data_IF_069460418679
#
_entry.id   IF_069460418679
#
_cell.length_a   1.000
_cell.length_b   1.000
_cell.length_c   1.000
_cell.angle_alpha   90.00
_cell.angle_beta   90.00
_cell.angle_gamma   90.00
#
_symmetry.space_group_name_H-M   'P 1'
#
loop_
_entity.id
_entity.type
_entity.pdbx_description
1 polymer ?
#
# COMPACT_ATOMS: atom_id res chain seq x y z
N UNK A 1 -37.71 2.78 1.17
CA UNK A 1 -39.01 2.82 1.14
C UNK A 1 -39.61 1.17 1.27
N UNK A 2 -38.69 0.30 1.43
CA UNK A 2 -38.72 -1.22 2.30
C UNK A 2 -38.42 -1.15 3.52
N UNK A 3 -37.68 0.06 3.87
CA UNK A 3 -37.20 -0.58 5.57
C UNK A 3 -38.65 0.29 6.34
N UNK A 4 -39.36 0.60 6.32
CA UNK A 4 -40.44 1.18 7.57
C UNK A 4 -41.09 -0.01 7.50
N UNK A 5 -41.57 -0.50 6.39
CA UNK A 5 -42.69 -2.40 6.56
C UNK A 5 -41.89 -3.26 7.83
N UNK A 6 -40.78 -3.25 7.44
CA UNK A 6 -40.26 -4.65 8.18
C UNK A 6 -39.88 -3.91 9.95
N UNK A 7 -40.29 -2.40 10.07
CA UNK A 7 -39.88 -2.22 11.42
C UNK A 7 -41.33 -2.56 12.48
N UNK A 8 -42.42 -2.45 12.01
CA UNK A 8 -44.09 -3.33 12.57
C UNK A 8 -43.62 -4.75 12.85
N UNK A 9 -43.36 -5.53 11.61
CA UNK A 9 -43.81 -6.47 11.81
C UNK A 9 -42.32 -7.30 13.00
N UNK A 10 -42.77 -7.44 14.55
CA UNK A 10 -41.76 -8.25 15.45
C UNK A 10 -41.53 -9.67 14.86
N UNK A 11 -41.02 -9.64 14.16
CA UNK A 11 -40.15 -11.17 13.69
C UNK A 11 -38.73 -11.05 14.43
N UNK A 12 -38.54 -11.97 15.42
CA UNK A 12 -37.74 -12.20 15.64
C UNK A 12 -36.50 -12.95 15.31
N UNK A 13 -35.16 -12.14 14.58
CA UNK A 13 -34.17 -12.37 13.61
C UNK A 13 -33.86 -13.51 14.21
N UNK A 14 -33.68 -14.36 13.19
CA UNK A 14 -32.84 -16.00 13.44
C UNK A 14 -31.09 -15.36 14.16
N UNK A 15 -30.60 -15.65 15.19
CA UNK A 15 -29.44 -15.67 15.20
C UNK A 15 -28.39 -16.45 14.74
N UNK A 16 -27.79 -15.70 13.37
CA UNK A 16 -26.62 -16.45 12.34
C UNK A 16 -25.64 -16.74 13.01
N UNK A 17 -25.10 -18.42 12.86
CA UNK A 17 -24.11 -18.90 13.29
C UNK A 17 -22.79 -18.80 12.94
N UNK A 18 -22.79 -17.19 12.06
CA UNK A 18 -21.23 -16.80 11.61
C UNK A 18 -20.27 -15.98 12.63
N UNK A 19 -21.29 -15.68 14.09
CA UNK A 19 -20.34 -14.85 14.63
C UNK A 19 -19.57 -15.58 15.30
N UNK A 20 -18.96 -16.15 15.18
CA UNK A 20 -17.95 -17.55 16.43
C UNK A 20 -16.18 -17.50 15.02
N UNK A 21 -16.48 -16.50 15.20
CA UNK A 21 -14.81 -16.31 14.78
C UNK A 21 -13.63 -16.25 15.92
N UNK A 22 -13.96 -17.77 16.58
CA UNK A 22 -13.00 -17.88 17.83
C UNK A 22 -11.54 -17.97 17.61
N UNK A 23 -11.50 -18.02 16.38
CA UNK A 23 -9.54 -18.54 15.83
C UNK A 23 -9.04 -16.65 15.76
N UNK A 24 -9.69 -16.10 15.30
CA UNK A 24 -8.95 -14.80 15.24
C UNK A 24 -8.12 -14.09 15.98
N UNK A 25 -9.06 -14.49 17.55
CA UNK A 25 -8.61 -13.23 18.72
C UNK A 25 -7.02 -14.03 19.11
N UNK A 26 -6.51 -15.03 18.93
CA UNK A 26 -5.59 -15.93 19.14
C UNK A 26 -4.86 -15.79 18.36
N UNK A 27 -4.89 -15.93 16.89
CA UNK A 27 -3.94 -16.04 15.98
C UNK A 27 -3.38 -14.58 15.50
N UNK A 28 -3.97 -13.11 15.81
CA UNK A 28 -3.70 -12.07 15.51
C UNK A 28 -2.69 -11.75 16.99
N UNK A 29 -2.55 -11.86 18.02
CA UNK A 29 -1.16 -11.67 19.04
C UNK A 29 -0.37 -12.58 18.62
N UNK A 30 -0.51 -14.18 18.11
CA UNK A 30 0.85 -15.04 18.43
C UNK A 30 1.42 -14.46 16.71
N UNK A 31 0.72 -13.97 15.97
CA UNK A 31 1.50 -13.75 14.41
C UNK A 31 2.03 -12.30 14.78
N UNK A 32 1.79 -11.39 15.57
CA UNK A 32 2.20 -10.07 16.26
C UNK A 32 3.48 -10.78 17.20
N UNK A 33 3.40 -11.39 18.12
CA UNK A 33 5.09 -11.62 18.46
C UNK A 33 5.96 -12.61 17.51
N UNK A 34 5.51 -13.07 16.48
CA UNK A 34 6.31 -13.80 15.73
C UNK A 34 6.92 -12.80 14.99
N UNK A 35 6.22 -11.57 14.24
CA UNK A 35 6.99 -10.83 13.41
C UNK A 35 7.93 -9.66 14.70
N UNK A 36 7.27 -9.56 15.74
CA UNK A 36 8.22 -8.81 16.62
C UNK A 36 9.91 -9.37 17.14
N UNK A 37 9.51 -10.96 16.99
CA UNK A 37 10.95 -11.34 17.43
C UNK A 37 11.53 -11.86 16.11
N UNK A 38 10.72 -11.85 14.67
CA UNK A 38 11.83 -11.83 14.11
C UNK A 38 12.33 -10.68 13.72
N UNK A 39 11.75 -9.27 13.74
CA UNK A 39 12.45 -8.18 13.69
C UNK A 39 13.41 -7.67 14.61
N UNK A 40 13.31 -8.25 15.77
CA UNK A 40 14.62 -8.24 16.45
C UNK A 40 15.63 -9.14 16.34
N UNK A 41 15.58 -10.37 15.73
CA UNK A 41 16.82 -11.18 15.39
C UNK A 41 16.79 -10.65 14.37
N UNK A 42 16.34 -9.92 12.88
CA UNK A 42 17.14 -9.46 11.98
C UNK A 42 17.57 -8.43 12.25
N UNK A 43 17.32 -7.23 13.55
CA UNK A 43 18.15 -6.14 13.57
C UNK A 43 19.20 -6.68 14.09
N UNK A 44 19.16 -7.34 15.12
CA UNK A 44 20.26 -8.11 15.95
C UNK A 44 21.87 -8.46 14.96
N UNK A 45 21.52 -8.97 13.83
CA UNK A 45 22.05 -9.95 12.42
C UNK A 45 22.78 -8.68 11.71
N UNK A 46 21.91 -7.79 11.56
CA UNK A 46 21.94 -6.84 11.12
C UNK A 46 22.97 -6.12 11.67
N UNK A 47 23.01 -5.65 12.37
CA UNK A 47 23.45 -4.81 13.59
C UNK A 47 25.26 -5.42 13.21
N UNK A 48 25.30 -6.65 13.43
CA UNK A 48 26.34 -7.25 13.45
C UNK A 48 27.21 -7.14 11.99
N UNK A 49 26.50 -7.56 10.79
CA UNK A 49 26.71 -7.45 9.49
C UNK A 49 27.17 -6.31 9.18
N UNK A 50 26.65 -4.95 9.78
CA UNK A 50 27.45 -3.71 9.37
C UNK A 50 28.62 -3.04 10.15
N UNK A 51 28.68 -4.04 11.38
CA UNK A 51 30.39 -3.65 11.97
C UNK A 51 31.11 -4.12 11.34
N UNK A 52 31.32 -5.03 10.32
CA UNK A 52 32.07 -5.96 9.55
C UNK A 52 31.84 -4.79 7.97
N UNK A 53 31.17 -4.82 7.09
CA UNK A 53 31.22 -4.87 5.99
C UNK A 53 30.78 -2.90 5.87
N UNK A 54 31.74 -2.35 5.37
CA UNK A 54 32.37 -0.92 4.96
C UNK A 54 31.71 -0.22 3.75
N UNK A 55 32.08 -1.29 2.29
CA UNK A 55 31.88 -1.34 1.14
C UNK A 55 30.24 -1.46 0.79
N UNK A 56 29.85 -2.38 0.62
CA UNK A 56 28.73 -3.41 0.45
C UNK A 56 27.54 -2.49 0.69
N UNK A 57 27.03 -1.69 1.95
CA UNK A 57 26.02 -1.12 1.98
C UNK A 57 25.89 0.15 0.53
N UNK A 58 27.09 0.87 0.22
CA UNK A 58 27.17 1.81 -0.56
C UNK A 58 26.57 1.57 -1.84
N UNK A 59 27.14 0.21 -2.26
CA UNK A 59 26.61 -0.44 -3.26
C UNK A 59 25.29 -0.82 -3.67
N UNK A 60 25.28 -1.74 -2.61
CA UNK A 60 23.17 -2.08 -2.23
C UNK A 60 22.69 -0.73 -1.78
N UNK A 61 22.89 0.32 -1.69
CA UNK A 61 22.50 2.18 -1.61
C UNK A 61 21.96 2.67 -3.05
N UNK A 62 23.24 1.92 -3.87
CA UNK A 62 23.07 2.85 -5.15
C UNK A 62 22.08 1.85 -6.11
N UNK A 63 21.98 0.78 -5.85
CA UNK A 63 21.39 -0.35 -6.76
C UNK A 63 20.32 -0.56 -6.30
N UNK A 64 19.62 -0.09 -4.75
CA UNK A 64 18.32 0.17 -4.26
C UNK A 64 18.20 1.62 -4.48
N UNK A 65 18.39 2.74 -4.81
CA UNK A 65 17.73 4.19 -5.57
C UNK A 65 17.45 3.91 -6.43
N UNK A 66 18.33 3.20 -7.56
CA UNK A 66 17.70 2.74 -8.92
C UNK A 66 16.95 2.01 -9.17
N UNK A 67 16.86 1.16 -8.12
CA UNK A 67 15.28 0.34 -8.49
C UNK A 67 14.18 1.10 -7.58
N UNK A 68 14.17 1.77 -6.66
CA UNK A 68 12.99 2.78 -6.12
C UNK A 68 12.89 3.93 -7.37
N UNK A 69 14.02 4.36 -7.90
CA UNK A 69 13.72 5.68 -9.04
C UNK A 69 12.62 4.82 -9.94
N UNK A 70 13.21 3.48 -10.22
CA UNK A 70 12.74 3.21 -11.74
C UNK A 70 11.21 2.26 -11.19
N UNK A 71 11.14 2.14 -9.73
CA UNK A 71 9.72 1.52 -9.29
C UNK A 71 8.54 2.78 -9.21
N UNK A 72 9.44 3.62 -8.90
CA UNK A 72 8.24 4.82 -8.68
C UNK A 72 7.81 5.69 -9.93
N UNK A 73 8.65 5.49 -11.42
CA UNK A 73 8.57 5.81 -12.67
C UNK A 73 7.15 5.14 -12.86
N UNK A 74 7.51 3.48 -13.00
CA UNK A 74 6.44 2.91 -13.38
C UNK A 74 4.92 3.02 -12.87
N UNK A 75 5.18 2.81 -11.36
CA UNK A 75 3.73 3.60 -10.51
C UNK A 75 3.43 5.20 -11.33
N UNK A 76 4.49 5.70 -11.54
CA UNK A 76 3.94 7.49 -12.33
C UNK A 76 3.11 6.82 -13.72
N UNK A 77 3.60 6.14 -14.34
CA UNK A 77 3.02 5.70 -15.75
C UNK A 77 1.75 4.80 -15.37
N UNK A 78 1.72 4.32 -14.32
CA UNK A 78 0.62 3.70 -14.21
C UNK A 78 -0.59 5.16 -13.83
N UNK A 79 -0.33 5.81 -13.14
CA UNK A 79 -1.07 6.72 -12.63
C UNK A 79 -1.67 7.77 -13.30
N UNK A 80 -0.35 8.33 -14.30
CA UNK A 80 -1.14 9.01 -15.66
C UNK A 80 -1.97 8.21 -16.47
N UNK A 81 -2.13 7.12 -16.74
CA UNK A 81 -2.42 6.20 -17.82
C UNK A 81 -4.14 6.23 -16.86
N UNK A 82 -4.03 6.28 -16.02
CA UNK A 82 -5.17 6.07 -15.28
C UNK A 82 -5.99 7.77 -14.92
N UNK A 83 -5.20 8.50 -14.42
CA UNK A 83 -6.14 9.94 -14.65
C UNK A 83 -6.16 10.26 -16.51
N UNK A 84 -5.45 10.39 -17.03
CA UNK A 84 -5.34 10.71 -18.56
C UNK A 84 -6.41 9.62 -19.15
N UNK A 85 -6.80 8.48 -18.93
CA UNK A 85 -7.87 8.33 -19.51
C UNK A 85 -9.24 8.49 -19.09
N UNK A 86 -9.46 8.96 -17.92
CA UNK A 86 -10.89 9.96 -17.33
C UNK A 86 -10.89 11.13 -17.89
N UNK A 87 -9.39 12.14 -18.15
CA UNK A 87 -9.62 13.42 -18.49
C UNK A 87 -10.19 13.31 -19.99
N UNK A 88 -9.19 12.49 -20.73
CA UNK A 88 -9.82 11.86 -22.20
C UNK A 88 -11.31 11.93 -22.56
N UNK A 89 -11.47 11.19 -22.38
CA UNK A 89 -12.87 10.30 -21.98
C UNK A 89 -13.90 11.62 -21.37
N UNK A 90 -13.77 12.61 -20.91
CA UNK A 90 -14.45 13.82 -20.52
C UNK A 90 -14.25 14.38 -20.88
N UNK A 91 -13.43 14.60 -21.70
CA UNK A 91 -12.76 15.54 -22.77
C UNK A 91 -12.68 17.29 -21.62
N UNK A 92 -12.02 17.27 -20.88
CA UNK A 92 -11.68 18.68 -19.88
C UNK A 92 -10.26 18.53 -20.49
N UNK A 93 -9.76 18.28 -20.63
CA UNK A 93 -8.32 18.39 -21.01
C UNK A 93 -7.60 17.82 -22.40
N UNK A 94 -6.85 18.19 -22.88
CA UNK A 94 -6.28 17.26 -24.24
C UNK A 94 -5.12 16.70 -23.65
N UNK A 95 -4.87 15.76 -24.29
CA UNK A 95 -4.40 14.20 -23.97
C UNK A 95 -2.94 14.78 -23.48
N UNK A 96 -1.96 15.70 -24.34
CA UNK A 96 -1.08 16.08 -24.24
C UNK A 96 -0.18 17.02 -23.32
N UNK A 97 -1.30 17.88 -22.68
CA UNK A 97 -1.09 18.24 -21.54
C UNK A 97 -1.53 17.69 -19.82
N UNK A 98 -2.35 16.90 -20.36
CA UNK A 98 -2.18 15.96 -18.89
C UNK A 98 -1.51 14.70 -18.55
N UNK A 99 -1.09 14.54 -19.31
CA UNK A 99 0.53 13.25 -19.48
C UNK A 99 1.52 14.24 -19.08
N UNK A 100 1.81 15.91 -19.51
CA UNK A 100 3.13 16.41 -18.74
C UNK A 100 2.35 17.12 -17.17
N UNK A 101 1.02 17.52 -16.57
CA UNK A 101 0.93 17.97 -15.39
C UNK A 101 0.69 16.36 -14.67
N UNK A 102 0.82 15.44 -14.79
CA UNK A 102 0.92 14.14 -14.05
C UNK A 102 2.43 13.72 -14.08
N UNK A 103 3.55 14.07 -15.56
CA UNK A 103 5.04 13.68 -15.31
C UNK A 103 5.39 14.89 -13.84
N UNK A 104 4.93 16.22 -13.89
CA UNK A 104 5.18 17.17 -12.97
C UNK A 104 4.97 16.87 -12.18
N UNK A 105 4.30 16.25 -11.26
CA UNK A 105 3.87 15.89 -9.91
C UNK A 105 3.94 14.78 -9.36
N UNK A 106 4.35 13.35 -10.53
CA UNK A 106 5.09 11.73 -10.08
C UNK A 106 6.83 12.56 -9.70
N UNK A 107 7.34 13.76 -10.59
CA UNK A 107 8.53 13.85 -10.45
C UNK A 107 8.47 15.13 -9.06
N UNK A 108 7.54 15.73 -9.06
CA UNK A 108 7.55 16.50 -7.50
C UNK A 108 7.51 15.90 -6.12
N UNK A 109 7.05 14.37 -6.56
CA UNK A 109 6.69 13.57 -5.48
C UNK A 109 8.09 12.99 -5.09
N UNK A 110 9.03 12.56 -5.80
CA UNK A 110 10.35 11.93 -5.81
C UNK A 110 10.87 12.72 -5.31
N UNK A 111 11.00 14.41 -5.71
CA UNK A 111 12.02 15.35 -5.15
C UNK A 111 11.21 15.42 -3.69
N UNK A 112 10.26 15.71 -3.28
CA UNK A 112 9.72 15.98 -1.74
C UNK A 112 9.76 15.25 -1.03
N UNK A 113 9.86 13.94 -1.03
CA UNK A 113 9.75 12.42 -0.34
C UNK A 113 11.21 12.45 0.36
#
# INVERSE_FOLDING_TARGET
>A
MVDVVSSEAGIPRPDHPLEQSGGAKWFLPAFGVLVLVGIIYVGYALSQDLAIAKTVPWILLGIALLIALGFEFVNGFHDTANAVATVIYTRSLPAEFAVMWSGVFNFLGVLTS
#
